data_IF_251361466549
#
_entry.id   IF_251361466549
#
_cell.length_a   1.000
_cell.length_b   1.000
_cell.length_c   1.000
_cell.angle_alpha   90.00
_cell.angle_beta   90.00
_cell.angle_gamma   90.00
#
_symmetry.space_group_name_H-M   'P 1'
#
loop_
_entity.id
_entity.type
_entity.pdbx_description
1 polymer ?
#
# COMPACT_ATOMS: atom_id res chain seq x y z
N UNK A 1 21.61 6.99 29.21
CA UNK A 1 20.41 7.52 28.32
C UNK A 1 20.01 8.71 28.71
N UNK A 2 20.49 10.47 27.74
CA UNK A 2 20.40 11.56 28.39
C UNK A 2 19.19 11.32 28.02
N UNK A 3 17.91 11.86 29.14
CA UNK A 3 16.60 12.51 29.67
C UNK A 3 17.09 13.64 28.41
N UNK A 4 16.13 13.94 27.76
CA UNK A 4 15.96 14.98 26.69
C UNK A 4 15.55 16.42 27.68
N UNK A 5 16.29 17.13 28.79
CA UNK A 5 16.09 18.21 29.55
C UNK A 5 15.15 18.85 28.46
N UNK A 6 14.09 19.43 29.49
CA UNK A 6 13.32 20.35 29.13
C UNK A 6 13.27 21.18 28.27
N UNK A 7 13.36 20.54 26.40
CA UNK A 7 13.37 21.63 25.39
C UNK A 7 11.57 22.38 25.66
N UNK A 8 12.02 23.39 26.10
CA UNK A 8 11.23 24.68 25.52
C UNK A 8 11.15 24.90 24.75
N UNK A 9 10.37 24.12 23.55
CA UNK A 9 10.06 25.32 22.36
C UNK A 9 9.34 26.26 22.78
N UNK A 10 10.17 27.73 22.29
CA UNK A 10 9.37 28.93 22.58
C UNK A 10 9.22 29.16 21.20
N UNK A 11 8.39 28.24 20.49
CA UNK A 11 8.37 28.48 18.74
C UNK A 11 6.90 28.48 18.10
N UNK A 12 6.26 29.83 17.28
CA UNK A 12 5.28 29.57 16.45
C UNK A 12 4.54 28.68 15.83
N UNK A 13 3.84 27.89 15.62
CA UNK A 13 3.17 26.74 14.94
C UNK A 13 2.95 27.63 13.31
N UNK A 14 4.11 26.43 12.46
CA UNK A 14 4.50 27.07 11.16
C UNK A 14 2.99 25.93 10.42
N UNK A 15 2.40 24.91 10.58
CA UNK A 15 2.21 23.65 9.71
C UNK A 15 1.37 22.93 10.88
N UNK A 16 0.13 22.35 10.79
CA UNK A 16 -0.52 21.14 11.23
C UNK A 16 -1.52 20.33 10.11
N UNK A 17 -1.56 19.10 10.65
CA UNK A 17 -1.86 18.02 9.52
C UNK A 17 -2.48 17.07 11.05
N UNK A 18 -2.37 15.62 9.89
CA UNK A 18 -2.63 14.69 10.38
C UNK A 18 -1.07 13.82 10.09
N UNK A 19 -0.39 12.64 11.08
CA UNK A 19 0.30 11.91 10.84
C UNK A 19 0.29 10.78 11.47
N UNK A 20 1.27 9.92 11.34
CA UNK A 20 1.05 8.41 12.03
C UNK A 20 2.65 9.14 13.24
N UNK A 21 1.95 8.67 14.52
CA UNK A 21 2.93 9.56 15.98
C UNK A 21 3.37 7.54 16.20
N UNK A 22 4.58 7.56 16.38
CA UNK A 22 5.47 6.45 16.84
C UNK A 22 5.18 6.53 18.75
N UNK A 23 4.82 7.25 19.24
CA UNK A 23 4.50 7.11 20.86
C UNK A 23 3.27 6.84 21.01
N UNK A 24 2.45 7.13 20.37
CA UNK A 24 0.69 6.75 20.28
C UNK A 24 0.15 5.97 19.96
N UNK A 25 0.92 4.92 18.50
CA UNK A 25 0.99 4.45 17.77
C UNK A 25 -0.06 4.21 16.83
N UNK A 26 -0.89 5.26 16.57
CA UNK A 26 -1.28 6.09 15.26
C UNK A 26 -1.18 6.81 15.15
N UNK A 27 -2.45 7.32 14.00
CA UNK A 27 -2.70 8.56 12.85
C UNK A 27 -3.27 9.66 14.41
N UNK A 28 -2.56 10.97 14.13
CA UNK A 28 -2.62 11.63 15.19
C UNK A 28 -3.10 12.85 14.43
N UNK A 29 -2.98 14.17 14.99
CA UNK A 29 -3.27 15.23 14.75
C UNK A 29 -1.58 16.49 15.27
N UNK A 30 -0.94 16.68 14.41
CA UNK A 30 0.43 17.46 15.03
C UNK A 30 0.35 19.12 14.63
N UNK A 31 1.23 19.56 15.80
CA UNK A 31 1.96 21.05 15.34
C UNK A 31 3.23 20.93 14.77
N UNK A 32 3.71 21.28 13.86
CA UNK A 32 5.19 21.85 13.38
C UNK A 32 5.71 23.03 13.52
N UNK A 33 6.63 23.08 15.09
CA UNK A 33 6.95 24.48 15.56
C UNK A 33 8.35 24.70 14.91
N UNK A 34 8.77 26.03 14.89
CA UNK A 34 10.19 26.13 14.64
C UNK A 34 10.42 27.16 15.82
N UNK A 35 11.72 26.85 16.30
CA UNK A 35 12.11 27.55 17.74
C UNK A 35 13.30 27.38 17.71
N UNK A 36 14.03 27.99 18.63
CA UNK A 36 15.24 27.88 19.76
C UNK A 36 15.25 26.96 20.58
N UNK A 37 16.36 25.95 20.78
CA UNK A 37 16.65 25.00 21.97
C UNK A 37 16.95 25.99 22.69
N UNK A 38 17.25 25.92 23.89
CA UNK A 38 17.40 27.00 25.15
C UNK A 38 18.11 25.51 26.49
N UNK A 39 19.15 26.51 26.73
CA UNK A 39 19.79 25.46 27.70
C UNK A 39 19.96 26.05 29.16
N UNK A 40 19.16 25.17 29.92
CA UNK A 40 19.01 26.08 31.25
C UNK A 40 20.08 25.12 32.26
N UNK A 41 20.35 25.72 33.49
CA UNK A 41 20.74 24.95 34.69
C UNK A 41 19.63 25.14 35.67
N UNK A 42 19.43 24.02 36.49
CA UNK A 42 18.35 24.07 37.36
C UNK A 42 16.55 24.33 36.68
N UNK A 43 15.94 24.42 35.88
CA UNK A 43 15.37 24.19 34.77
C UNK A 43 15.01 25.75 34.30
N UNK A 44 15.93 26.69 34.72
CA UNK A 44 16.13 28.35 34.31
C UNK A 44 16.85 28.13 33.07
N UNK A 45 16.08 28.59 31.96
CA UNK A 45 16.53 28.97 30.43
C UNK A 45 17.62 29.79 30.27
N UNK A 46 18.84 29.93 30.49
CA UNK A 46 20.30 31.26 30.23
C UNK A 46 20.27 31.28 28.96
N UNK A 47 20.84 30.34 27.67
CA UNK A 47 21.22 30.43 26.60
C UNK A 47 20.53 29.87 25.93
N UNK A 48 19.96 30.77 24.31
CA UNK A 48 19.81 30.17 23.49
C UNK A 48 20.87 29.34 22.84
N UNK A 49 20.55 28.15 21.73
CA UNK A 49 21.53 27.43 21.07
C UNK A 49 21.29 28.30 19.97
N UNK A 50 22.79 28.49 19.47
CA UNK A 50 22.51 29.06 17.83
C UNK A 50 21.61 28.02 16.74
N UNK A 51 21.35 28.39 15.67
CA UNK A 51 19.85 27.75 15.13
C UNK A 51 18.92 27.46 15.68
N UNK A 52 17.57 27.79 13.92
CA UNK A 52 16.40 26.91 14.35
C UNK A 52 16.32 25.26 14.32
N UNK A 53 15.49 25.00 15.18
CA UNK A 53 15.11 23.66 15.36
C UNK A 53 13.74 23.81 15.13
N UNK A 54 13.24 22.55 14.02
CA UNK A 54 11.97 22.54 13.88
C UNK A 54 11.49 21.07 14.17
N UNK A 55 10.58 21.00 15.26
CA UNK A 55 10.09 19.95 15.88
C UNK A 55 8.67 20.01 15.35
N UNK A 56 8.17 18.53 15.32
CA UNK A 56 6.62 17.71 15.19
C UNK A 56 5.99 17.66 16.51
N UNK A 57 5.28 18.21 17.28
CA UNK A 57 4.49 17.89 18.22
C UNK A 57 3.41 16.95 18.23
N UNK A 58 3.26 16.06 18.67
CA UNK A 58 1.93 15.48 18.92
C UNK A 58 0.77 15.85 19.58
N UNK A 59 -0.47 16.40 19.14
CA UNK A 59 -1.48 17.44 19.99
C UNK A 59 -1.67 16.31 21.26
N UNK A 60 -1.99 14.80 21.37
CA UNK A 60 -2.69 13.94 21.76
C UNK A 60 -1.60 13.71 23.14
N UNK A 61 -0.25 13.50 22.96
CA UNK A 61 0.47 12.93 23.93
C UNK A 61 1.48 13.82 24.15
N UNK A 62 1.76 14.98 23.07
CA UNK A 62 3.09 16.13 23.32
C UNK A 62 4.00 15.23 23.22
N UNK A 63 4.40 14.59 22.69
CA UNK A 63 6.17 14.14 22.48
C UNK A 63 6.42 14.91 21.13
N UNK A 64 7.12 15.38 21.26
CA UNK A 64 8.23 16.27 20.11
C UNK A 64 9.15 15.31 19.32
N UNK A 65 8.49 15.18 18.45
CA UNK A 65 9.56 14.34 17.19
C UNK A 65 10.24 15.01 16.11
N UNK A 66 11.33 14.16 15.72
CA UNK A 66 11.84 15.28 14.39
C UNK A 66 11.27 15.64 12.83
N UNK A 67 11.18 16.43 12.61
CA UNK A 67 10.69 16.19 11.10
C UNK A 67 10.16 15.35 9.87
N UNK A 68 11.26 14.40 9.65
CA UNK A 68 11.21 13.39 9.35
C UNK A 68 10.37 12.44 9.61
N UNK A 69 9.15 12.18 10.91
CA UNK A 69 8.18 11.86 11.05
C UNK A 69 7.11 11.38 10.04
N UNK A 70 7.20 12.95 9.52
CA UNK A 70 6.39 13.20 8.49
C UNK A 70 5.92 12.18 7.06
N UNK A 71 7.63 12.24 7.06
CA UNK A 71 7.51 11.02 5.96
C UNK A 71 7.18 9.66 6.11
N UNK A 72 6.64 9.62 7.05
CA UNK A 72 5.92 8.28 7.45
C UNK A 72 4.46 8.40 7.22
N UNK A 73 3.62 7.88 6.35
CA UNK A 73 2.52 7.51 5.77
C UNK A 73 1.61 7.41 7.19
N UNK A 74 0.35 8.51 7.50
CA UNK A 74 -0.55 7.97 8.59
C UNK A 74 -1.16 6.71 7.95
N UNK A 75 -1.90 6.00 8.23
CA UNK A 75 -2.85 4.41 8.15
C UNK A 75 -3.65 4.34 7.11
N UNK A 76 -4.65 6.02 7.15
CA UNK A 76 -5.30 6.10 5.98
C UNK A 76 -4.52 6.48 4.32
N UNK A 77 -3.40 7.45 4.44
CA UNK A 77 -2.70 7.57 3.23
C UNK A 77 -2.17 6.07 2.94
N UNK A 78 -1.64 5.38 3.57
CA UNK A 78 -1.13 3.73 3.60
C UNK A 78 -2.64 2.90 3.20
N UNK A 79 -3.54 3.10 3.49
CA UNK A 79 -4.71 2.31 2.97
C UNK A 79 -4.86 2.71 1.76
N UNK A 80 -5.16 4.07 1.32
CA UNK A 80 -4.73 5.29 0.18
C UNK A 80 -3.92 3.97 -1.25
N UNK A 81 -2.67 4.24 -0.85
CA UNK A 81 -1.84 3.77 -1.71
C UNK A 81 -1.87 2.25 -2.35
N UNK A 82 -2.36 1.69 -0.93
CA UNK A 82 -2.62 0.15 -1.14
C UNK A 82 -3.96 -0.30 -2.49
N UNK A 83 -4.77 0.85 -2.20
CA UNK A 83 -6.23 0.63 -3.02
C UNK A 83 -5.69 0.96 -3.96
N UNK A 84 -4.92 1.96 -4.50
CA UNK A 84 -4.53 2.34 -5.89
C UNK A 84 -3.73 1.23 -6.56
N UNK A 85 -2.29 1.08 -5.94
CA UNK A 85 -1.55 -0.53 -6.22
C UNK A 85 -2.53 -1.87 -6.35
N UNK A 86 -3.00 -1.59 -5.28
CA UNK A 86 -3.99 -3.12 -6.04
C UNK A 86 -4.70 -2.72 -7.10
N UNK A 87 -5.80 -1.57 -7.48
CA UNK A 87 -6.59 -1.32 -8.99
C UNK A 87 -5.83 -1.63 -9.93
N UNK A 88 -4.19 -0.61 -9.74
CA UNK A 88 -3.55 -0.62 -10.95
C UNK A 88 -3.32 -1.45 -11.05
N UNK A 89 -2.39 -2.51 -10.37
CA UNK A 89 -1.67 -4.00 -10.91
C UNK A 89 -2.84 -4.53 -11.49
N UNK A 90 -3.78 -5.03 -10.70
CA UNK A 90 -5.16 -5.68 -11.74
C UNK A 90 -5.13 -5.25 -12.77
N UNK A 91 -5.75 -4.02 -12.64
CA UNK A 91 -6.22 -3.40 -14.06
C UNK A 91 -4.97 -3.79 -15.47
N UNK A 92 -3.64 -3.56 -14.93
CA UNK A 92 -2.44 -3.96 -16.21
C UNK A 92 -2.55 -5.46 -16.04
N UNK A 93 -2.94 -6.06 -15.33
CA UNK A 93 -3.18 -7.92 -16.01
C UNK A 93 -4.33 -7.99 -16.67
N UNK A 94 -5.80 -7.41 -16.19
CA UNK A 94 -7.08 -7.63 -17.05
C UNK A 94 -6.43 -6.81 -18.67
N UNK A 95 -5.94 -5.70 -18.97
CA UNK A 95 -5.37 -5.38 -20.07
C UNK A 95 -4.59 -6.10 -20.35
N UNK A 96 -3.38 -6.69 -19.79
CA UNK A 96 -2.41 -7.75 -20.86
C UNK A 96 -3.03 -8.49 -22.07
N UNK A 97 -2.93 -8.19 -23.22
CA UNK A 97 -3.13 -8.46 -24.11
C UNK A 97 -4.35 -8.51 -24.68
N UNK A 98 -5.20 -9.37 -25.06
CA UNK A 98 -6.76 -9.29 -25.24
C UNK A 98 -7.64 -9.14 -24.17
N UNK A 99 -9.25 -8.97 -25.33
CA UNK A 99 -10.21 -8.68 -24.25
C UNK A 99 -10.19 -10.00 -23.09
N UNK A 100 -10.16 -9.68 -21.55
CA UNK A 100 -10.51 -9.93 -20.59
C UNK A 100 -11.49 -10.78 -20.76
N UNK A 101 -11.57 -12.18 -20.29
CA UNK A 101 -13.15 -12.73 -20.13
C UNK A 101 -13.66 -12.87 -18.96
N UNK A 102 -14.88 -13.20 -19.10
CA UNK A 102 -15.42 -12.87 -18.03
C UNK A 102 -15.49 -13.57 -16.39
N UNK A 103 -14.52 -14.67 -15.89
CA UNK A 103 -13.87 -15.05 -14.73
C UNK A 103 -13.08 -13.95 -14.14
N UNK A 104 -12.17 -13.54 -15.10
CA UNK A 104 -11.11 -12.45 -14.86
C UNK A 104 -11.55 -11.18 -14.36
N UNK A 105 -12.76 -10.89 -14.86
CA UNK A 105 -13.38 -9.81 -14.86
C UNK A 105 -13.97 -10.07 -13.47
N UNK A 106 -14.96 -10.89 -12.97
CA UNK A 106 -15.62 -11.30 -11.65
C UNK A 106 -14.59 -11.12 -10.89
N UNK A 107 -13.33 -11.67 -11.00
CA UNK A 107 -12.03 -12.18 -9.98
C UNK A 107 -11.53 -11.18 -9.86
N UNK A 108 -11.42 -10.20 -10.88
CA UNK A 108 -10.82 -8.45 -10.45
C UNK A 108 -12.02 -8.24 -9.72
N UNK A 109 -13.13 -8.24 -10.05
CA UNK A 109 -13.80 -7.16 -8.95
C UNK A 109 -13.83 -7.90 -7.68
N UNK A 110 -14.20 -9.03 -7.45
CA UNK A 110 -14.31 -9.58 -5.97
C UNK A 110 -13.05 -9.20 -5.51
N UNK A 111 -11.57 -9.12 -6.18
CA UNK A 111 -10.55 -8.82 -5.76
C UNK A 111 -10.06 -7.67 -4.93
N UNK A 112 -11.05 -6.31 -5.81
CA UNK A 112 -10.68 -4.69 -5.55
C UNK A 112 -12.00 -4.77 -4.60
N UNK A 113 -13.00 -5.41 -4.10
CA UNK A 113 -14.01 -5.38 -3.38
C UNK A 113 -12.95 -5.16 -2.13
N UNK A 114 -12.03 -6.46 -2.07
CA UNK A 114 -11.68 -6.52 -0.81
C UNK A 114 -10.89 -5.24 -0.33
N UNK A 115 -10.34 -4.38 -1.34
CA UNK A 115 -10.00 -2.98 -0.89
C UNK A 115 -10.70 -2.09 -0.94
N UNK A 116 -11.86 -2.28 -0.67
CA UNK A 116 -12.97 -0.91 -0.45
C UNK A 116 -13.11 -0.63 -1.75
N UNK A 117 -13.36 -0.68 -2.93
CA UNK A 117 -13.63 -0.36 -4.36
C UNK A 117 -14.95 -1.31 -4.30
N UNK A 118 -16.13 -0.18 -4.50
CA UNK A 118 -17.48 -0.86 -4.26
C UNK A 118 -17.88 -1.27 -5.87
N UNK A 119 -17.55 -0.71 -6.72
CA UNK A 119 -18.21 -1.10 -8.09
C UNK A 119 -16.92 -0.48 -8.97
N UNK A 120 -16.10 -1.51 -8.94
CA UNK A 120 -14.21 -1.31 -10.33
C UNK A 120 -14.93 -1.33 -11.16
N UNK A 121 -14.64 -0.20 -11.79
CA UNK A 121 -14.12 -0.34 -13.38
C UNK A 121 -13.36 -0.40 -14.23
N UNK A 122 -13.13 -1.37 -14.96
CA UNK A 122 -12.15 -1.78 -15.31
C UNK A 122 -12.15 -1.03 -17.13
N UNK A 123 -10.80 -0.54 -17.57
CA UNK A 123 -10.80 0.09 -18.64
C UNK A 123 -10.88 -1.06 -20.01
N UNK A 124 -12.05 -1.01 -21.01
CA UNK A 124 -11.86 -1.95 -21.65
C UNK A 124 -10.47 -2.11 -22.78
N UNK A 125 -9.66 -2.99 -22.83
CA UNK A 125 -8.59 -3.21 -23.62
C UNK A 125 -8.58 -2.62 -25.39
N UNK A 126 -8.74 -0.99 -25.10
CA UNK A 126 -8.45 -0.34 -26.18
C UNK A 126 -7.16 -0.07 -26.84
N UNK A 127 -6.89 -0.50 -27.99
CA UNK A 127 -5.88 -0.57 -28.76
C UNK A 127 -4.69 0.64 -29.24
N UNK A 128 -5.46 1.75 -28.73
CA UNK A 128 -5.10 3.18 -28.39
C UNK A 128 -4.00 3.40 -27.11
N UNK A 129 -2.67 3.19 -28.08
CA UNK A 129 -1.63 3.80 -27.23
C UNK A 129 -1.88 5.21 -26.22
N UNK A 130 -1.52 5.27 -25.09
CA UNK A 130 -1.34 6.89 -24.78
C UNK A 130 -0.47 8.44 -25.49
N UNK A 131 -1.42 8.65 -25.96
CA UNK A 131 -0.56 9.73 -26.98
C UNK A 131 0.05 10.90 -25.88
N UNK A 132 1.17 10.94 -26.27
CA UNK A 132 2.46 11.40 -25.77
C UNK A 132 2.89 12.57 -24.36
N UNK A 133 3.57 12.70 -23.59
CA UNK A 133 3.74 13.28 -22.82
C UNK A 133 4.50 12.67 -21.75
N UNK A 134 5.84 12.00 -21.64
CA UNK A 134 6.13 11.08 -20.79
C UNK A 134 5.69 9.98 -21.16
N UNK A 135 6.33 8.53 -20.77
CA UNK A 135 5.83 7.24 -20.35
C UNK A 135 5.22 7.60 -18.97
N UNK A 136 3.99 7.81 -18.77
CA UNK A 136 3.53 7.35 -17.37
C UNK A 136 3.68 6.06 -17.25
N UNK A 137 4.39 5.47 -16.38
CA UNK A 137 4.36 4.02 -15.59
C UNK A 137 3.28 4.01 -14.60
N UNK A 138 1.83 3.90 -14.57
CA UNK A 138 1.37 3.75 -14.07
C UNK A 138 1.37 2.89 -12.64
N UNK A 139 2.28 1.64 -13.23
CA UNK A 139 2.34 0.95 -12.41
C UNK A 139 3.59 1.10 -11.48
N UNK A 140 4.67 1.96 -11.78
CA UNK A 140 5.73 2.44 -11.29
C UNK A 140 5.09 3.22 -9.91
N UNK A 141 4.36 4.45 -10.51
CA UNK A 141 3.79 4.97 -9.58
C UNK A 141 2.76 4.86 -8.35
N UNK A 142 1.77 4.05 -9.12
CA UNK A 142 1.37 3.18 -7.90
C UNK A 142 1.75 2.13 -7.01
N UNK A 143 3.10 1.49 -7.47
CA UNK A 143 3.22 -0.09 -6.54
C UNK A 143 5.05 0.05 -5.60
N UNK A 144 5.72 1.67 -6.36
CA UNK A 144 6.75 1.75 -5.34
C UNK A 144 6.28 2.36 -4.44
N UNK A 145 5.45 3.71 -4.34
CA UNK A 145 5.21 4.57 -2.75
C UNK A 145 5.23 3.10 -2.01
N UNK A 146 3.96 1.93 -2.61
CA UNK A 146 3.07 1.10 -1.37
C UNK A 146 4.52 0.26 -1.14
N UNK A 147 5.43 -0.08 -1.51
CA UNK A 147 6.25 -1.11 -1.77
C UNK A 147 7.48 -0.77 -0.61
N UNK A 148 7.93 0.44 -0.42
CA UNK A 148 9.16 1.22 0.81
C UNK A 148 8.03 0.94 1.90
N UNK A 149 6.63 1.13 2.00
CA UNK A 149 6.13 0.43 2.88
C UNK A 149 5.48 -0.37 3.71
N UNK A 150 5.47 -1.64 2.57
CA UNK A 150 5.09 -2.87 2.95
C UNK A 150 6.16 -3.74 3.81
N UNK A 151 5.69 -4.56 3.92
CA UNK A 151 6.73 -5.81 4.82
C UNK A 151 6.49 -6.67 3.48
N UNK A 152 7.83 -7.52 3.48
CA UNK A 152 7.78 -9.06 2.44
C UNK A 152 6.69 -9.57 2.13
N UNK A 153 5.46 -9.48 3.03
CA UNK A 153 4.58 -10.58 3.40
C UNK A 153 3.68 -9.90 2.22
N UNK A 154 3.21 -8.75 2.82
CA UNK A 154 2.28 -7.64 1.78
C UNK A 154 2.73 -7.38 0.79
N UNK A 155 4.17 -7.52 -0.01
CA UNK A 155 4.61 -7.73 -1.40
C UNK A 155 3.74 -8.89 -1.93
N UNK A 156 4.02 -9.79 -1.55
CA UNK A 156 4.04 -10.60 -2.39
C UNK A 156 2.05 -11.12 -2.09
N UNK A 157 1.44 -10.85 -1.51
CA UNK A 157 0.45 -10.45 -1.30
C UNK A 157 -0.46 -10.10 -2.43
N UNK A 158 0.10 -8.84 -2.68
CA UNK A 158 -0.59 -7.59 -4.01
C UNK A 158 0.06 -8.60 -4.89
N UNK A 159 1.36 -9.14 -5.35
CA UNK A 159 1.52 -10.33 -6.65
C UNK A 159 0.50 -11.30 -6.30
N UNK A 160 0.15 -12.00 -5.76
CA UNK A 160 -0.78 -13.17 -5.32
C UNK A 160 -1.79 -12.90 -5.58
N UNK A 161 -2.19 -11.79 -5.33
CA UNK A 161 -4.00 -11.11 -5.98
C UNK A 161 -3.82 -10.71 -7.50
N UNK A 162 -2.69 -10.39 -8.21
CA UNK A 162 -2.96 -9.79 -9.82
C UNK A 162 -2.64 -11.61 -10.41
N UNK A 163 -1.83 -11.92 -10.07
CA UNK A 163 -1.61 -13.84 -10.56
C UNK A 163 -2.77 -14.38 -10.31
N UNK A 164 -3.72 -14.15 -9.36
CA UNK A 164 -4.82 -14.68 -9.14
C UNK A 164 -5.98 -14.65 -10.34
N UNK A 165 -5.78 -13.02 -10.19
CA UNK A 165 -6.99 -12.48 -11.72
C UNK A 165 -6.65 -13.15 -12.64
N UNK A 166 -5.37 -12.94 -13.26
CA UNK A 166 -4.50 -13.33 -14.52
C UNK A 166 -5.22 -15.34 -14.83
N UNK A 167 -4.98 -15.73 -13.67
CA UNK A 167 -5.35 -17.63 -13.82
C UNK A 167 -6.89 -17.72 -14.35
N UNK A 168 -7.44 -16.50 -13.65
CA UNK A 168 -8.96 -16.83 -14.13
C UNK A 168 -9.82 -17.47 -14.90
N UNK A 169 -8.95 -16.91 -16.25
CA UNK A 169 -9.54 -17.48 -17.80
C UNK A 169 -8.75 -18.39 -18.36
N UNK A 170 -7.53 -18.88 -17.91
CA UNK A 170 -6.93 -20.44 -17.55
C UNK A 170 -5.16 -19.81 -17.80
N UNK A 171 -4.48 -20.33 -17.71
CA UNK A 171 -3.39 -20.48 -17.84
C UNK A 171 -2.31 -19.32 -17.84
N UNK A 172 -1.67 -18.41 -17.88
CA UNK A 172 -0.64 -17.86 -17.52
C UNK A 172 -0.32 -17.31 -19.26
N UNK A 173 -0.89 -16.13 -20.12
CA UNK A 173 -0.50 -15.99 -21.42
C UNK A 173 1.08 -15.00 -21.70
N UNK A 174 1.51 -15.53 -22.29
CA UNK A 174 3.09 -14.34 -22.13
C UNK A 174 3.03 -13.33 -21.68
N UNK A 175 1.88 -12.41 -22.50
CA UNK A 175 1.65 -11.08 -21.82
C UNK A 175 1.73 -10.98 -20.34
N UNK A 176 0.87 -11.53 -20.16
CA UNK A 176 0.31 -11.40 -18.14
C UNK A 176 1.44 -12.38 -17.45
N UNK A 177 2.52 -13.05 -17.94
CA UNK A 177 3.37 -13.37 -17.76
C UNK A 177 4.30 -12.09 -17.18
N UNK A 178 4.74 -11.10 -18.43
CA UNK A 178 5.41 -10.19 -18.46
C UNK A 178 4.98 -9.07 -17.40
N UNK A 179 3.88 -8.64 -17.52
CA UNK A 179 2.74 -7.94 -16.49
C UNK A 179 3.57 -8.50 -15.23
N UNK A 180 3.07 -9.52 -14.99
CA UNK A 180 3.24 -9.86 -13.35
C UNK A 180 5.04 -9.65 -13.13
N UNK A 181 5.83 -10.25 -13.98
CA UNK A 181 6.91 -9.87 -13.57
C UNK A 181 7.13 -8.32 -13.29
N UNK A 182 6.73 -7.62 -14.23
CA UNK A 182 7.19 -5.96 -13.50
C UNK A 182 5.97 -5.26 -12.65
N UNK A 183 5.12 -6.21 -12.17
CA UNK A 183 4.51 -5.68 -10.84
C UNK A 183 5.39 -6.62 -9.72
N UNK A 184 5.77 -7.97 -10.00
CA UNK A 184 6.59 -8.18 -8.78
C UNK A 184 8.15 -7.38 -8.86
N UNK A 185 8.80 -6.73 -9.84
CA UNK A 185 9.93 -5.70 -9.85
C UNK A 185 9.87 -4.86 -9.11
N UNK A 186 8.30 -4.06 -9.35
CA UNK A 186 8.05 -2.74 -9.11
C UNK A 186 7.89 -2.75 -7.27
N UNK A 187 7.32 -3.56 -7.49
CA UNK A 187 7.57 -4.36 -5.30
C UNK A 187 8.56 -4.70 -4.87
N UNK A 188 9.66 -4.12 -5.47
CA UNK A 188 11.37 -4.88 -4.86
C UNK A 188 11.16 -6.79 -4.66
N UNK A 189 10.00 -7.63 -5.18
CA UNK A 189 10.56 -9.13 -5.23
C UNK A 189 11.44 -9.16 -6.06
N UNK A 190 12.61 -10.60 -6.23
CA UNK A 190 13.14 -10.98 -7.12
C UNK A 190 12.10 -11.57 -8.21
N UNK A 191 12.93 -11.90 -9.61
CA UNK A 191 12.73 -13.07 -10.38
C UNK A 191 12.32 -14.11 -9.92
N UNK A 192 13.34 -14.87 -8.96
CA UNK A 192 12.81 -16.19 -8.40
C UNK A 192 11.32 -16.11 -7.82
N UNK A 193 11.66 -15.00 -6.89
CA UNK A 193 10.28 -15.26 -6.17
C UNK A 193 9.13 -14.92 -6.62
N UNK A 194 8.89 -13.99 -7.81
CA UNK A 194 7.67 -13.73 -8.80
C UNK A 194 7.31 -15.33 -9.49
N UNK A 195 8.20 -15.63 -9.70
CA UNK A 195 8.34 -17.53 -10.24
C UNK A 195 8.05 -18.40 -9.63
N UNK A 196 8.81 -18.65 -8.25
CA UNK A 196 8.03 -19.45 -7.30
C UNK A 196 6.20 -18.80 -6.80
N UNK A 197 6.25 -17.73 -6.63
CA UNK A 197 4.80 -17.12 -6.00
C UNK A 197 3.63 -17.54 -7.38
N UNK A 198 3.91 -16.85 -8.44
CA UNK A 198 2.82 -17.29 -9.36
C UNK A 198 2.79 -18.94 -10.08
N UNK A 199 3.83 -19.62 -10.05
CA UNK A 199 3.78 -20.90 -9.72
C UNK A 199 2.92 -21.76 -8.54
N UNK A 200 3.51 -21.20 -7.57
CA UNK A 200 2.01 -21.49 -6.19
C UNK A 200 0.50 -21.20 -6.20
N UNK A 201 0.90 -19.88 -7.03
CA UNK A 201 -0.85 -19.27 -7.14
C UNK A 201 -1.61 -20.51 -8.11
N UNK A 202 -0.80 -20.92 -9.98
CA UNK A 202 -1.18 -21.69 -10.53
C UNK A 202 -1.66 -23.03 -9.73
N UNK A 203 -0.53 -24.01 -8.87
CA UNK A 203 -0.96 -24.82 -8.30
C UNK A 203 -1.84 -25.36 -7.40
N UNK A 204 -2.54 -23.58 -6.49
CA UNK A 204 -3.35 -23.91 -5.90
C UNK A 204 -4.83 -23.77 -6.53
N UNK A 205 -4.86 -23.30 -7.76
CA UNK A 205 -6.09 -23.64 -8.41
C UNK A 205 -6.33 -24.82 -9.74
N UNK A 206 -5.26 -25.26 -9.50
CA UNK A 206 -5.07 -26.91 -10.14
C UNK A 206 -6.03 -28.33 -9.29
N UNK A 207 -5.67 -27.55 -7.71
CA UNK A 207 -6.12 -28.40 -6.82
C UNK A 207 -7.58 -28.85 -6.99
N UNK A 208 -7.67 -30.22 -6.41
CA UNK A 208 -9.47 -31.17 -7.14
C UNK A 208 -10.54 -30.20 -6.27
N UNK A 209 -11.31 -30.11 -7.63
CA UNK A 209 -12.49 -29.28 -6.87
C UNK A 209 -12.75 -29.99 -5.68
N UNK A 210 -13.20 -29.19 -4.28
CA UNK A 210 -13.49 -30.04 -3.42
C UNK A 210 -15.02 -29.88 -3.35
N UNK A 211 -15.08 -31.25 -2.72
CA UNK A 211 -16.87 -31.99 -3.04
C UNK A 211 -17.41 -31.20 -2.40
N UNK A 212 -18.77 -30.51 -3.14
CA UNK A 212 -19.70 -29.45 -2.90
C UNK A 212 -20.88 -31.08 -3.02
N UNK A 213 -20.97 -32.30 -2.61
CA UNK A 213 -21.80 -33.02 -2.66
C UNK A 213 -22.74 -32.93 -1.63
N UNK A 214 -24.05 -32.08 -2.41
CA UNK A 214 -25.38 -32.45 -2.15
C UNK A 214 -25.63 -32.96 -0.99
N UNK A 215 -26.13 -32.07 0.27
CA UNK A 215 -27.21 -32.10 0.97
C UNK A 215 -28.38 -31.86 0.49
N UNK A 216 -28.84 -32.31 -0.42
CA UNK A 216 -30.44 -33.00 -1.10
C UNK A 216 -30.45 -34.08 -1.48
N UNK A 217 -31.62 -34.62 -0.41
CA UNK A 217 -31.77 -35.96 -0.90
C UNK A 217 -33.57 -36.40 0.74
N UNK A 218 -34.64 -36.64 0.30
CA UNK A 218 -35.19 -36.90 1.28
C UNK A 218 -35.72 -37.40 2.54
N UNK A 219 -36.54 -37.25 3.05
CA UNK A 219 -38.12 -37.30 2.56
C UNK A 219 -38.04 -38.82 3.41
N UNK A 220 -38.22 -38.85 5.11
CA UNK A 220 -39.39 -40.46 5.27
C UNK A 220 -40.14 -39.49 6.31
N UNK A 221 -41.41 -39.80 6.38
CA UNK A 221 -42.45 -40.45 6.26
C UNK A 221 -42.92 -40.62 7.39
N UNK A 222 -43.87 -40.49 8.23
CA UNK A 222 -44.21 -40.48 9.26
C UNK A 222 -45.48 -39.61 10.12
#
# INVERSE_FOLDING_TARGET
MPLIGDVRTGGRTVASGDFYCPSCGGDRRYRKRIGRRWHGIGGLPLLPSPGRLAVVECVTCHTAHQPEVLERPTTAALAGMLREGARTAVTAVLTAGGPPGAASRERAAAALRQYGWATPHFPRASGEAPASGAPADPLRDALEPVARHLAPQGRERLLRLAAGVALADGPYAPAERAVLAAVGHRLGLTAPDVERITAEVARASDGPPGDTRRGGGAGHGG
#
